data_IF_070572500192
#
_entry.id   IF_070572500192
#
_cell.length_a   1.000
_cell.length_b   1.000
_cell.length_c   1.000
_cell.angle_alpha   90.00
_cell.angle_beta   90.00
_cell.angle_gamma   90.00
#
_symmetry.space_group_name_H-M   'P 1'
#
loop_
_entity.id
_entity.type
_entity.pdbx_description
1 polymer ?
#
# COMPACT_ATOMS: atom_id res chain seq x y z
N UNK A 1 23.11 5.78 -21.20
CA UNK A 1 21.83 5.64 -20.36
C UNK A 1 22.30 6.05 -18.92
N UNK A 2 22.32 7.29 -18.28
CA UNK A 2 23.12 7.20 -17.43
C UNK A 2 22.55 6.24 -16.38
N UNK A 3 23.20 5.21 -15.59
CA UNK A 3 23.35 4.17 -14.86
C UNK A 3 22.77 5.10 -13.45
N UNK A 4 21.58 5.64 -13.37
CA UNK A 4 20.94 5.64 -11.98
C UNK A 4 20.94 5.03 -10.97
N UNK A 5 22.07 5.17 -10.24
CA UNK A 5 22.10 3.88 -9.36
C UNK A 5 20.57 3.70 -8.22
N UNK A 6 19.99 2.97 -8.44
CA UNK A 6 18.89 2.31 -8.41
C UNK A 6 18.69 2.72 -6.71
N UNK A 7 18.31 3.57 -5.97
CA UNK A 7 18.36 4.25 -4.63
C UNK A 7 16.63 3.35 -3.74
N UNK A 8 17.63 2.39 -3.29
CA UNK A 8 17.03 1.33 -2.57
C UNK A 8 16.26 1.70 -1.23
N UNK A 9 16.92 2.81 -1.02
CA UNK A 9 16.28 3.26 0.82
C UNK A 9 15.73 4.26 0.38
N UNK A 10 14.96 4.76 -0.34
CA UNK A 10 13.63 5.51 -0.77
C UNK A 10 12.53 5.25 -0.70
N UNK A 11 12.91 3.87 -1.73
CA UNK A 11 11.50 3.26 -2.47
C UNK A 11 11.54 2.05 -1.27
N UNK A 12 12.22 1.67 -0.48
CA UNK A 12 11.87 0.82 0.88
C UNK A 12 10.70 2.08 2.05
N UNK A 13 11.36 3.24 2.08
CA UNK A 13 10.41 3.87 3.27
C UNK A 13 9.21 4.11 2.80
N UNK A 14 9.35 4.42 1.22
CA UNK A 14 8.02 4.53 0.57
C UNK A 14 7.11 3.33 0.35
N UNK A 15 7.38 2.38 0.46
CA UNK A 15 6.79 0.99 0.09
C UNK A 15 6.10 0.90 1.58
N UNK A 16 7.27 1.08 2.95
CA UNK A 16 6.68 1.04 3.92
C UNK A 16 5.07 1.57 4.36
N UNK A 17 5.45 3.09 3.82
CA UNK A 17 4.76 4.15 4.12
C UNK A 17 3.25 3.87 3.43
N UNK A 18 3.49 3.52 2.18
CA UNK A 18 2.08 2.67 1.61
C UNK A 18 1.33 1.88 1.95
N UNK A 19 2.16 0.55 2.86
CA UNK A 19 1.19 -0.48 3.60
C UNK A 19 0.95 0.65 4.68
N UNK A 20 1.80 1.00 5.77
CA UNK A 20 1.15 1.78 7.12
C UNK A 20 -0.34 2.64 6.67
N UNK A 21 0.02 3.68 5.38
CA UNK A 21 -1.13 3.89 5.25
C UNK A 21 -2.56 3.51 4.72
N UNK A 22 -2.03 2.01 3.82
CA UNK A 22 -3.64 1.20 3.38
C UNK A 22 -4.09 0.80 4.82
N UNK A 23 -3.19 0.40 5.94
CA UNK A 23 -3.95 -0.26 7.14
C UNK A 23 -4.51 0.66 8.02
N UNK A 24 -4.11 1.99 8.49
CA UNK A 24 -4.12 3.16 9.36
C UNK A 24 -5.57 3.90 8.36
N UNK A 25 -6.00 3.63 7.30
CA UNK A 25 -7.23 4.29 6.36
C UNK A 25 -8.00 3.19 6.16
N UNK A 26 -7.77 2.17 6.18
CA UNK A 26 -8.92 0.72 6.21
C UNK A 26 -9.53 1.03 7.48
N UNK A 27 -8.57 1.29 8.57
CA UNK A 27 -9.04 1.02 9.86
C UNK A 27 -9.68 2.26 10.41
N UNK A 28 -9.42 3.37 10.17
CA UNK A 28 -10.22 4.65 10.28
C UNK A 28 -11.47 4.77 9.80
N UNK A 29 -11.62 3.86 8.16
CA UNK A 29 -12.68 4.02 7.53
C UNK A 29 -13.54 2.71 8.43
N UNK A 30 -13.50 1.83 8.68
CA UNK A 30 -14.15 1.20 9.45
C UNK A 30 -14.50 1.16 10.67
N UNK A 31 -13.72 1.78 11.65
CA UNK A 31 -14.54 2.52 13.10
C UNK A 31 -15.27 3.95 12.68
N UNK A 32 -15.29 4.55 11.66
CA UNK A 32 -16.11 5.51 11.34
C UNK A 32 -17.61 5.10 10.67
N UNK A 33 -17.56 4.32 9.63
CA UNK A 33 -18.77 4.05 9.03
C UNK A 33 -19.25 2.56 9.57
N UNK A 34 -18.57 2.37 10.47
CA UNK A 34 -18.88 0.77 11.22
C UNK A 34 -19.30 -0.61 10.10
N UNK A 35 -18.20 -0.06 8.81
CA UNK A 35 -18.33 -1.63 7.98
C UNK A 35 -16.95 -2.00 8.08
N UNK A 36 -17.26 -3.55 8.20
CA UNK A 36 -15.66 -3.98 7.65
C UNK A 36 -15.45 -5.34 6.58
N UNK A 37 -16.84 -4.87 5.47
CA UNK A 37 -17.23 -5.93 4.83
C UNK A 37 -16.36 -4.76 3.80
N UNK A 38 -15.22 -5.37 2.48
CA UNK A 38 -14.36 -5.24 1.89
C UNK A 38 -15.22 -5.58 0.69
N UNK A 39 -16.15 -6.65 0.55
CA UNK A 39 -16.69 -6.96 -0.47
C UNK A 39 -17.82 -6.66 -0.80
N UNK A 40 -18.77 -6.02 0.09
CA UNK A 40 -20.00 -5.26 -0.52
C UNK A 40 -19.85 -4.16 -1.21
N UNK A 41 -20.57 -4.24 -2.01
CA UNK A 41 -20.63 -3.22 -3.05
C UNK A 41 -20.86 -1.70 -2.78
N UNK A 42 -21.42 -1.38 -1.58
CA UNK A 42 -21.07 -0.21 -1.14
C UNK A 42 -19.53 0.31 -0.30
N UNK A 43 -19.25 -0.60 -0.51
CA UNK A 43 -17.37 -0.62 -0.33
C UNK A 43 -16.17 -0.42 -1.10
N UNK A 44 -17.02 -0.82 -2.26
CA UNK A 44 -15.91 -0.78 -3.81
C UNK A 44 -15.07 -0.14 -3.63
N UNK A 45 -15.16 0.71 -3.77
CA UNK A 45 -13.99 2.56 -3.88
C UNK A 45 -13.11 2.10 -2.44
N UNK A 46 -13.68 1.92 -1.10
CA UNK A 46 -12.66 1.66 -0.20
C UNK A 46 -11.51 0.81 -0.32
N UNK A 47 -12.12 -0.86 -0.48
CA UNK A 47 -11.41 -1.69 -1.42
C UNK A 47 -10.51 -1.09 -2.24
N UNK A 48 -10.88 -0.48 -3.85
CA UNK A 48 -10.01 -0.25 -4.81
C UNK A 48 -8.92 0.73 -3.91
N UNK A 49 -9.45 1.56 -3.11
CA UNK A 49 -7.65 2.38 -2.62
C UNK A 49 -7.28 1.46 -1.73
N UNK A 50 -7.35 0.48 -0.78
CA UNK A 50 -6.80 -0.50 -0.05
C UNK A 50 -6.07 -1.17 -0.46
N UNK A 51 -6.64 -2.50 -1.66
CA UNK A 51 -5.73 -2.84 -2.77
C UNK A 51 -4.72 -2.16 -3.26
N UNK A 52 -4.64 -1.03 -4.28
CA UNK A 52 -3.79 -0.66 -4.79
C UNK A 52 -2.68 0.31 -3.19
N UNK A 53 -2.96 0.60 -2.49
CA UNK A 53 -1.57 1.28 -1.73
C UNK A 53 -1.31 0.05 -1.27
N UNK A 54 -1.86 -0.87 -0.64
CA UNK A 54 -1.25 -2.57 0.20
C UNK A 54 -0.41 -2.94 -1.41
N UNK A 55 -1.07 -2.50 -2.42
CA UNK A 55 0.07 -4.00 -4.05
C UNK A 55 0.57 -3.18 -3.57
N UNK A 56 0.87 -1.02 -4.39
CA UNK A 56 2.01 -0.91 -4.57
C UNK A 56 2.97 -1.18 -3.32
N UNK A 57 2.58 -0.71 -1.86
CA UNK A 57 3.37 -0.77 -1.19
C UNK A 57 4.37 -1.92 -1.23
N UNK A 58 3.76 -3.30 -0.66
CA UNK A 58 4.18 -4.76 -0.95
C UNK A 58 4.45 -5.24 -1.91
N UNK A 59 4.67 -4.81 -3.19
CA UNK A 59 5.41 -5.04 -4.56
C UNK A 59 6.86 -4.21 -4.24
N UNK A 60 6.55 -2.87 -4.06
CA UNK A 60 7.35 -1.91 -4.06
C UNK A 60 8.44 -2.36 -2.75
N UNK A 61 8.02 -2.72 -1.52
CA UNK A 61 9.06 -3.22 -0.14
C UNK A 61 9.64 -4.74 -1.06
N UNK A 62 9.16 -5.58 -1.49
CA UNK A 62 9.62 -7.02 -2.17
C UNK A 62 10.89 -6.52 -3.56
N UNK A 63 10.53 -5.28 -4.36
CA UNK A 63 11.75 -4.76 -5.01
C UNK A 63 13.00 -4.34 -4.38
N UNK A 64 12.89 -4.31 -3.25
CA UNK A 64 14.13 -3.44 -2.48
C UNK A 64 14.65 -4.98 -2.01
N UNK A 65 14.17 -6.00 -1.60
CA UNK A 65 14.21 -7.43 -1.23
C UNK A 65 14.99 -8.11 -2.00
N UNK A 66 14.62 -7.76 -3.26
CA UNK A 66 15.42 -8.60 -4.65
C UNK A 66 16.56 -8.39 -4.43
N UNK A 67 17.70 -8.97 -4.52
CA UNK A 67 19.09 -8.97 -4.68
C UNK A 67 18.88 -9.45 -6.22
N UNK A 68 19.76 -9.03 -7.27
CA UNK A 68 19.65 -8.97 -8.32
C UNK A 68 21.40 -10.08 -7.79
#
# INVERSE_FOLDING_TARGET
MAELAYPKRPIKIFSLLLIITAVVFYWVWGIVYGSWNLFSAENLGVYAIFVVLLGFGVLGYLLTRVKK
#
